data_IF_732909536049
#
_entry.id   IF_732909536049
#
_cell.length_a   1.000
_cell.length_b   1.000
_cell.length_c   1.000
_cell.angle_alpha   90.00
_cell.angle_beta   90.00
_cell.angle_gamma   90.00
#
_symmetry.space_group_name_H-M   'P 1'
#
loop_
_entity.id
_entity.type
_entity.pdbx_description
1 polymer ?
#
# COMPACT_ATOMS: atom_id res chain seq x y z
N UNK A 1 -68.65 -1.37 -69.30
CA UNK A 1 -68.89 -0.56 -70.64
C UNK A 1 -67.68 0.23 -70.49
N UNK A 2 -67.31 0.71 -72.17
CA UNK A 2 -66.71 1.27 -72.21
C UNK A 2 -65.68 2.67 -72.07
N UNK A 3 -64.62 2.75 -72.73
CA UNK A 3 -64.16 2.64 -74.29
C UNK A 3 -63.09 3.73 -73.68
N UNK A 4 -62.04 3.30 -74.64
CA UNK A 4 -60.70 4.19 -75.67
C UNK A 4 -60.42 5.74 -75.17
N UNK A 5 -59.43 6.04 -75.49
CA UNK A 5 -58.26 6.30 -76.33
C UNK A 5 -56.84 6.92 -76.54
N UNK A 6 -55.93 6.45 -76.76
CA UNK A 6 -54.81 7.04 -76.96
C UNK A 6 -55.16 8.23 -78.27
N UNK A 7 -53.82 8.99 -78.81
CA UNK A 7 -53.09 8.66 -78.72
C UNK A 7 -51.67 10.08 -78.91
N UNK A 8 -50.73 9.63 -79.22
CA UNK A 8 -49.63 10.41 -80.36
C UNK A 8 -48.45 11.62 -79.47
N UNK A 9 -47.47 11.12 -79.21
CA UNK A 9 -46.01 11.88 -80.32
C UNK A 9 -46.36 12.99 -80.23
N UNK A 10 -44.90 13.41 -79.63
CA UNK A 10 -43.87 14.02 -80.35
C UNK A 10 -42.87 14.06 -79.24
N UNK A 11 -41.46 13.96 -80.24
CA UNK A 11 -40.21 13.43 -80.34
C UNK A 11 -39.52 15.23 -80.04
N UNK A 12 -39.16 15.65 -78.94
CA UNK A 12 -37.87 16.55 -79.28
C UNK A 12 -36.82 16.03 -78.50
N UNK A 13 -35.37 15.62 -79.06
CA UNK A 13 -34.11 15.46 -78.93
C UNK A 13 -33.42 17.02 -77.92
N UNK A 14 -33.43 16.36 -76.54
CA UNK A 14 -31.76 17.56 -76.20
C UNK A 14 -31.36 16.86 -75.05
N UNK A 15 -30.08 16.43 -75.63
CA UNK A 15 -28.98 16.82 -74.65
C UNK A 15 -28.59 15.61 -73.82
N UNK A 16 -27.78 15.41 -73.73
CA UNK A 16 -26.91 15.05 -72.69
C UNK A 16 -26.30 15.81 -72.21
N UNK A 17 -25.93 15.82 -70.52
CA UNK A 17 -25.28 16.51 -69.53
C UNK A 17 -25.36 15.54 -68.70
N UNK A 18 -23.87 14.78 -68.48
CA UNK A 18 -23.44 13.60 -67.21
C UNK A 18 -23.81 14.35 -66.16
N UNK A 19 -24.15 13.56 -64.88
CA UNK A 19 -23.32 14.10 -63.47
C UNK A 19 -22.07 14.14 -63.47
N UNK A 20 -21.39 15.55 -62.70
CA UNK A 20 -20.16 14.85 -62.30
C UNK A 20 -20.35 14.60 -60.97
N UNK A 21 -19.43 13.51 -60.91
CA UNK A 21 -19.19 12.43 -59.85
C UNK A 21 -18.22 13.70 -59.07
N UNK A 22 -18.34 14.36 -58.05
CA UNK A 22 -17.86 14.57 -56.55
C UNK A 22 -17.19 13.59 -56.02
N UNK A 23 -16.15 13.23 -56.40
CA UNK A 23 -15.37 12.07 -55.36
C UNK A 23 -14.84 13.31 -53.44
N UNK A 24 -16.09 13.27 -52.80
CA UNK A 24 -15.25 13.42 -51.55
C UNK A 24 -14.34 12.42 -51.49
N UNK A 25 -13.43 13.45 -51.23
CA UNK A 25 -12.21 12.28 -50.34
C UNK A 25 -12.42 12.26 -49.02
N UNK A 26 -12.71 11.10 -47.93
CA UNK A 26 -12.52 11.30 -46.81
C UNK A 26 -11.16 10.67 -46.47
N UNK A 27 -10.28 12.28 -46.05
CA UNK A 27 -9.26 12.38 -45.55
C UNK A 27 -9.33 11.46 -44.23
N UNK A 28 -9.15 9.80 -43.61
CA UNK A 28 -9.18 9.03 -42.98
C UNK A 28 -7.87 10.23 -42.42
N UNK A 29 -8.27 10.92 -41.36
CA UNK A 29 -6.56 11.31 -40.42
C UNK A 29 -6.52 10.02 -39.26
N UNK A 30 -5.61 8.93 -39.69
CA UNK A 30 -5.01 8.33 -38.68
C UNK A 30 -4.35 8.92 -37.50
N UNK A 31 -5.43 9.40 -36.75
CA UNK A 31 -4.94 10.02 -35.21
C UNK A 31 -3.81 8.56 -34.69
N UNK A 32 -2.53 8.53 -34.58
CA UNK A 32 -1.33 7.83 -33.63
C UNK A 32 -1.49 8.89 -32.66
N UNK A 33 -2.47 8.29 -31.50
CA UNK A 33 -2.25 8.24 -30.06
C UNK A 33 -0.54 7.89 -29.78
N UNK A 34 0.40 8.54 -29.96
CA UNK A 34 1.74 8.99 -29.11
C UNK A 34 0.89 8.51 -27.84
N UNK A 35 1.39 7.30 -27.29
CA UNK A 35 1.53 6.78 -26.13
C UNK A 35 2.92 7.35 -25.47
N UNK A 36 3.14 8.48 -25.27
CA UNK A 36 4.61 8.58 -25.00
C UNK A 36 5.13 7.83 -23.62
N UNK A 37 6.04 6.72 -23.78
CA UNK A 37 6.25 6.03 -22.69
C UNK A 37 7.30 7.27 -22.17
N UNK A 38 7.56 7.98 -21.35
CA UNK A 38 8.08 8.58 -20.26
C UNK A 38 9.26 8.02 -20.04
N UNK A 39 10.48 7.79 -20.90
CA UNK A 39 12.13 6.85 -20.01
C UNK A 39 12.19 7.89 -18.96
N UNK A 40 12.17 7.13 -17.86
CA UNK A 40 12.67 7.29 -16.62
C UNK A 40 14.09 8.50 -17.15
N UNK A 41 14.19 9.86 -16.77
CA UNK A 41 15.80 10.22 -17.20
C UNK A 41 17.13 9.94 -16.17
N UNK A 42 17.51 9.14 -16.59
CA UNK A 42 18.85 8.51 -15.54
C UNK A 42 20.37 9.42 -16.29
N UNK A 43 20.94 9.77 -14.89
CA UNK A 43 20.77 9.12 -13.28
C UNK A 43 19.33 9.66 -12.54
N UNK A 44 19.08 8.88 -11.40
CA UNK A 44 17.83 9.13 -10.48
C UNK A 44 18.88 9.34 -9.08
N UNK A 45 18.53 10.60 -8.78
CA UNK A 45 18.58 10.79 -7.17
C UNK A 45 17.15 10.12 -6.76
N UNK A 46 17.70 9.85 -5.11
CA UNK A 46 16.19 10.32 -4.15
C UNK A 46 16.98 10.29 -2.54
N UNK A 47 16.41 11.46 -1.94
CA UNK A 47 17.08 11.08 -0.44
C UNK A 47 16.22 10.03 0.33
N UNK A 48 17.35 9.51 1.28
CA UNK A 48 16.30 8.28 1.81
C UNK A 48 15.65 9.10 3.27
N UNK A 49 15.31 8.22 4.74
CA UNK A 49 14.92 8.76 5.58
C UNK A 49 16.34 8.65 6.08
N UNK A 50 17.37 8.43 6.36
CA UNK A 50 18.96 8.99 6.92
C UNK A 50 19.34 10.13 6.44
N UNK A 51 18.10 10.89 5.04
CA UNK A 51 18.87 11.95 4.74
C UNK A 51 19.96 11.57 3.75
N UNK A 52 20.32 10.66 3.34
CA UNK A 52 21.37 10.12 2.53
C UNK A 52 20.58 10.55 0.81
N UNK A 53 21.87 10.84 -0.04
CA UNK A 53 21.42 10.64 -1.23
C UNK A 53 21.43 8.97 -2.04
N UNK A 54 20.96 8.78 -2.26
CA UNK A 54 20.47 7.38 -3.30
C UNK A 54 20.59 7.84 -4.42
N UNK A 55 21.68 7.47 -5.36
CA UNK A 55 22.07 7.62 -6.81
C UNK A 55 22.20 6.30 -7.55
N UNK A 56 20.84 6.53 -8.75
CA UNK A 56 21.07 5.33 -9.45
C UNK A 56 21.56 5.92 -10.86
N UNK A 57 22.40 4.80 -11.75
CA UNK A 57 22.99 5.69 -12.70
C UNK A 57 21.81 4.75 -14.46
N UNK A 58 21.00 4.16 -13.74
CA UNK A 58 20.71 2.77 -14.57
C UNK A 58 19.46 2.07 -13.67
N UNK A 59 18.20 1.92 -14.14
CA UNK A 59 17.41 1.13 -13.62
C UNK A 59 18.03 0.12 -12.94
N UNK A 60 17.95 -0.82 -11.74
CA UNK A 60 17.65 -1.61 -11.09
C UNK A 60 17.49 -3.06 -11.40
N UNK A 61 18.52 -3.98 -11.80
CA UNK A 61 17.89 -5.62 -11.84
C UNK A 61 18.32 -6.38 -11.08
N UNK A 62 18.58 -6.19 -10.19
CA UNK A 62 19.14 -6.94 -8.66
C UNK A 62 19.05 -6.33 -7.27
N UNK A 63 17.70 -6.24 -6.84
CA UNK A 63 17.41 -5.98 -5.88
C UNK A 63 17.38 -6.77 -5.08
N UNK A 64 17.66 -6.39 -3.53
CA UNK A 64 17.69 -7.02 -1.93
C UNK A 64 16.44 -5.90 -1.57
N UNK A 65 15.72 -6.70 -1.11
CA UNK A 65 14.99 -5.99 -0.03
C UNK A 65 14.74 -6.81 1.47
N UNK A 66 15.09 -6.13 2.45
CA UNK A 66 15.07 -6.27 3.88
C UNK A 66 14.06 -5.75 5.03
N UNK A 67 13.00 -5.69 3.70
CA UNK A 67 11.78 -4.79 4.42
C UNK A 67 10.83 -5.26 4.12
N UNK A 68 9.68 -6.40 4.86
CA UNK A 68 8.36 -6.57 4.24
C UNK A 68 7.85 -5.17 3.13
N UNK A 69 6.90 -4.46 3.95
CA UNK A 69 6.83 -3.37 3.28
C UNK A 69 7.57 -2.57 1.70
N UNK A 70 8.82 -2.78 2.04
CA UNK A 70 9.10 -2.60 0.65
C UNK A 70 9.27 -4.10 -0.15
N UNK A 71 9.25 -4.64 -0.10
CA UNK A 71 9.30 -6.06 -0.65
C UNK A 71 7.95 -6.11 -1.74
N UNK A 72 6.74 -5.46 -0.67
CA UNK A 72 5.33 -5.49 -1.33
C UNK A 72 5.42 -4.31 -2.45
N UNK A 73 5.89 -3.21 -2.24
CA UNK A 73 5.63 -1.98 -2.48
C UNK A 73 6.56 -2.45 -4.14
N UNK A 74 7.95 -3.21 -4.02
CA UNK A 74 8.46 -3.47 -5.22
C UNK A 74 7.45 -4.25 -6.48
N UNK A 75 6.89 -5.20 -6.18
CA UNK A 75 6.37 -5.92 -6.28
C UNK A 75 4.85 -5.62 -6.92
N UNK A 76 3.74 -4.62 -5.98
CA UNK A 76 3.27 -3.34 -6.45
C UNK A 76 3.26 -2.47 -7.58
N UNK A 77 4.76 -2.04 -8.20
CA UNK A 77 5.11 -1.34 -9.32
C UNK A 77 5.83 -1.83 -9.77
N UNK A 78 5.42 -3.19 -10.23
CA UNK A 78 5.87 -4.63 -11.54
C UNK A 78 7.07 -4.68 -11.43
N UNK A 79 8.00 -4.59 -10.22
CA UNK A 79 9.58 -4.96 -10.24
C UNK A 79 9.73 -6.16 -9.38
N UNK A 80 8.60 -7.00 -9.35
CA UNK A 80 8.80 -8.47 -8.58
C UNK A 80 10.04 -9.38 -8.66
N UNK A 81 10.16 -9.44 -10.17
CA UNK A 81 11.39 -9.87 -10.92
C UNK A 81 12.83 -9.62 -10.88
N UNK A 82 12.94 -8.31 -10.11
CA UNK A 82 14.10 -7.33 -10.33
C UNK A 82 14.76 -8.30 -8.30
N UNK A 83 13.88 -8.47 -7.67
CA UNK A 83 14.30 -8.79 -6.30
C UNK A 83 15.36 -10.23 -6.60
N UNK A 84 16.28 -10.31 -5.79
CA UNK A 84 16.92 -11.22 -5.97
C UNK A 84 17.50 -12.10 -4.50
N UNK A 85 16.75 -11.48 -3.42
CA UNK A 85 16.93 -11.81 -2.07
C UNK A 85 16.09 -11.16 -1.34
N UNK A 86 15.34 -11.63 0.26
CA UNK A 86 14.14 -11.00 0.78
C UNK A 86 15.16 -11.14 2.24
N UNK A 87 14.69 -10.30 3.48
CA UNK A 87 14.63 -11.05 4.57
C UNK A 87 14.12 -11.73 4.95
N UNK A 88 13.74 -12.70 6.56
CA UNK A 88 13.23 -13.86 6.72
C UNK A 88 11.43 -13.46 6.85
N UNK A 89 10.90 -11.77 6.97
CA UNK A 89 9.45 -11.70 7.00
C UNK A 89 8.98 -11.13 5.76
N UNK A 90 9.63 -11.09 4.66
CA UNK A 90 9.46 -10.75 3.29
C UNK A 90 8.21 -12.07 2.84
N UNK A 91 7.28 -12.42 2.96
CA UNK A 91 6.31 -13.46 2.19
C UNK A 91 5.47 -13.35 1.46
N UNK A 92 5.28 -12.14 1.06
CA UNK A 92 3.60 -11.21 0.39
C UNK A 92 4.71 -10.58 -0.80
N UNK A 93 4.08 -10.69 -2.01
CA UNK A 93 3.33 -11.73 -2.41
C UNK A 93 4.02 -13.43 -2.02
N UNK A 94 3.39 -14.41 -2.62
CA UNK A 94 4.30 -15.77 -2.29
C UNK A 94 4.98 -16.06 -3.11
N UNK A 95 4.89 -15.36 -4.39
CA UNK A 95 6.31 -15.38 -5.63
C UNK A 95 7.73 -15.18 -4.69
N UNK A 96 8.04 -14.34 -3.34
CA UNK A 96 8.72 -13.95 -3.09
C UNK A 96 9.88 -15.05 -2.40
N UNK A 97 8.84 -15.97 -2.02
CA UNK A 97 9.15 -17.30 -0.57
C UNK A 97 10.79 -18.13 -1.81
N UNK A 98 10.53 -17.75 -2.91
CA UNK A 98 11.34 -18.80 -3.74
C UNK A 98 12.83 -18.01 -3.53
N UNK A 99 12.73 -17.12 -3.45
CA UNK A 99 14.27 -16.04 -3.25
C UNK A 99 14.90 -16.43 -1.84
N UNK A 100 16.36 -16.53 -2.22
CA UNK A 100 17.09 -16.76 -1.24
C UNK A 100 16.50 -15.84 0.38
N UNK A 101 16.69 -16.24 1.46
CA UNK A 101 16.43 -15.81 3.04
C UNK A 101 17.82 -15.70 3.65
N UNK A 102 17.64 -14.38 3.74
CA UNK A 102 18.88 -13.22 4.26
C UNK A 102 18.83 -13.41 5.56
N UNK A 103 17.86 -13.69 6.51
CA UNK A 103 17.96 -13.17 7.83
C UNK A 103 17.05 -12.48 8.39
N UNK A 104 16.73 -11.77 9.70
CA UNK A 104 16.24 -10.40 9.73
C UNK A 104 17.07 -9.23 9.63
N UNK A 105 15.87 -8.05 8.97
CA UNK A 105 16.41 -7.13 8.50
C UNK A 105 17.94 -6.53 9.57
N UNK A 106 18.20 -7.13 11.01
CA UNK A 106 18.86 -6.27 12.27
C UNK A 106 19.84 -7.30 12.20
N UNK A 107 19.95 -8.29 11.07
CA UNK A 107 21.07 -8.73 11.32
C UNK A 107 21.40 -9.94 10.12
N UNK A 108 21.19 -9.34 9.12
CA UNK A 108 21.01 -9.86 7.52
C UNK A 108 22.48 -10.72 7.56
N UNK A 109 22.45 -11.66 6.23
CA UNK A 109 23.53 -12.56 6.29
C UNK A 109 24.13 -11.33 4.94
N UNK A 110 25.47 -10.63 5.59
CA UNK A 110 25.89 -9.34 4.56
C UNK A 110 26.85 -10.52 3.58
N UNK A 111 27.54 -11.98 3.62
CA UNK A 111 28.44 -12.43 2.90
C UNK A 111 27.15 -12.88 1.44
N UNK A 112 26.43 -13.53 2.36
CA UNK A 112 25.36 -14.12 1.34
C UNK A 112 24.32 -12.62 0.06
N UNK A 113 24.59 -11.56 1.02
CA UNK A 113 24.18 -10.59 0.04
C UNK A 113 24.62 -10.34 -0.87
N UNK A 114 26.13 -9.93 -0.23
CA UNK A 114 26.76 -9.14 -1.37
C UNK A 114 27.21 -10.43 -2.61
N UNK A 115 26.91 -11.65 -2.75
CA UNK A 115 27.21 -12.77 -3.21
C UNK A 115 26.06 -12.40 -4.41
N UNK A 116 24.99 -12.08 -4.19
CA UNK A 116 23.76 -11.88 -4.97
C UNK A 116 24.32 -10.44 -6.04
N UNK A 117 25.09 -9.78 -5.86
CA UNK A 117 25.53 -8.40 -6.55
C UNK A 117 24.43 -7.75 -6.95
N UNK A 118 24.04 -7.08 -5.84
CA UNK A 118 22.58 -6.21 -5.82
C UNK A 118 22.91 -4.90 -6.68
N UNK A 119 22.58 -4.45 -7.04
CA UNK A 119 22.08 -2.90 -7.73
C UNK A 119 21.50 -1.70 -6.49
N UNK A 120 20.81 -2.40 -6.03
CA UNK A 120 19.85 -1.50 -4.78
C UNK A 120 19.76 -2.73 -3.85
N UNK A 121 19.76 -1.82 -2.62
CA UNK A 121 19.37 -2.85 -1.22
C UNK A 121 18.44 -1.73 -0.46
N UNK A 122 17.64 -2.25 -0.43
CA UNK A 122 16.20 -1.72 0.56
C UNK A 122 16.53 -2.01 2.32
N UNK A 123 16.63 -1.25 2.95
CA UNK A 123 16.53 -1.83 4.05
C UNK A 123 15.74 -0.66 5.43
N UNK A 124 15.77 -1.31 6.86
CA UNK A 124 15.13 -0.34 7.53
C UNK A 124 16.31 0.39 8.25
N UNK A 125 15.44 2.05 8.42
CA UNK A 125 16.36 2.69 9.35
C UNK A 125 17.14 2.83 9.93
N UNK A 126 16.54 1.87 10.80
CA UNK A 126 17.23 1.27 12.19
C UNK A 126 18.05 0.27 12.24
N UNK A 127 17.67 -0.35 11.27
CA UNK A 127 19.05 -1.76 11.27
C UNK A 127 20.27 -1.69 11.11
N UNK A 128 20.76 -0.45 10.76
CA UNK A 128 22.44 -0.52 10.61
C UNK A 128 23.15 -0.88 9.70
N UNK A 129 21.85 -1.98 8.89
CA UNK A 129 22.40 -2.28 7.88
C UNK A 129 23.17 -1.45 6.56
N UNK A 130 23.04 -0.50 6.52
CA UNK A 130 22.58 0.80 5.78
C UNK A 130 24.21 1.20 5.62
N UNK A 131 24.54 1.17 6.71
CA UNK A 131 26.30 1.89 7.28
C UNK A 131 26.88 0.78 6.75
N UNK A 132 26.67 -0.35 7.21
CA UNK A 132 27.17 -1.87 6.67
C UNK A 132 27.90 -1.99 5.26
N UNK A 133 26.77 -1.47 4.12
CA UNK A 133 26.73 -2.07 3.20
C UNK A 133 27.76 -0.18 2.51
N UNK A 134 27.59 0.05 2.68
CA UNK A 134 27.73 1.49 2.49
C UNK A 134 29.47 2.16 1.90
N UNK A 135 30.53 1.15 2.39
CA UNK A 135 31.99 1.12 2.00
C UNK A 135 31.71 0.14 0.78
N UNK A 136 30.71 -0.27 0.63
CA UNK A 136 30.97 -1.71 -0.62
C UNK A 136 30.85 -1.22 -1.87
N UNK A 137 30.42 -0.06 -1.68
CA UNK A 137 29.90 0.86 -3.20
C UNK A 137 28.67 0.13 -3.85
N UNK A 138 27.78 -0.51 -2.90
CA UNK A 138 26.16 -0.83 -3.29
C UNK A 138 25.52 0.34 -3.08
N UNK A 139 24.66 0.60 -3.52
CA UNK A 139 23.54 1.58 -3.51
C UNK A 139 22.54 1.24 -2.19
N UNK A 140 22.09 1.51 -1.58
CA UNK A 140 21.48 1.38 -0.34
C UNK A 140 20.05 2.68 -0.53
N UNK A 141 18.96 2.36 -0.26
CA UNK A 141 17.99 2.69 0.68
C UNK A 141 17.42 2.95 2.13
N UNK A 142 17.26 3.54 2.69
CA UNK A 142 16.98 2.95 4.10
C UNK A 142 15.80 4.35 4.68
N UNK A 143 14.90 3.15 4.80
CA UNK A 143 13.57 4.14 5.39
C UNK A 143 12.33 3.18 5.20
N UNK A 144 11.70 3.52 6.41
CA UNK A 144 10.43 3.02 6.64
C UNK A 144 9.46 4.03 7.63
N UNK A 145 8.34 3.60 6.71
CA UNK A 145 6.95 4.71 7.00
C UNK A 145 6.69 4.63 8.49
N UNK A 146 6.40 5.83 8.90
CA UNK A 146 5.79 5.56 10.39
C UNK A 146 5.25 6.34 10.46
N UNK A 147 4.41 6.88 9.43
CA UNK A 147 3.22 7.63 9.53
C UNK A 147 2.42 7.41 7.65
N UNK A 148 1.33 7.45 7.93
CA UNK A 148 0.21 7.30 6.46
C UNK A 148 0.88 8.21 5.37
N UNK A 149 0.90 9.48 5.66
CA UNK A 149 1.69 9.90 4.60
C UNK A 149 3.40 9.25 3.87
N UNK A 150 3.71 9.26 4.77
CA UNK A 150 5.00 8.96 4.34
C UNK A 150 5.17 7.59 3.40
N UNK A 151 4.32 6.43 3.71
CA UNK A 151 3.95 5.59 2.78
C UNK A 151 3.66 6.03 1.16
N UNK A 152 2.62 6.90 0.89
CA UNK A 152 2.81 7.22 0.13
C UNK A 152 4.40 7.67 -0.76
N UNK A 153 4.79 8.44 -0.09
CA UNK A 153 6.49 9.27 -0.30
C UNK A 153 7.37 8.00 -0.61
N UNK A 154 6.97 6.72 0.25
CA UNK A 154 7.87 5.74 -0.12
C UNK A 154 7.89 4.91 -0.98
N UNK A 155 6.29 4.88 -1.90
CA UNK A 155 5.75 4.46 -3.32
C UNK A 155 6.40 5.62 -4.48
N UNK A 156 6.16 6.06 -4.24
CA UNK A 156 6.68 7.77 -5.08
C UNK A 156 8.33 7.63 -4.73
N UNK A 157 9.25 7.50 -3.90
CA UNK A 157 10.50 7.37 -4.20
C UNK A 157 10.95 6.09 -4.63
N UNK A 158 10.31 4.89 -4.40
CA UNK A 158 10.54 3.29 -5.34
C UNK A 158 10.25 3.68 -6.46
N UNK A 159 9.46 3.76 -6.79
CA UNK A 159 9.19 4.29 -7.94
C UNK A 159 9.42 4.84 -9.09
N UNK A 160 10.52 6.09 -8.36
CA UNK A 160 11.80 7.15 -9.22
C UNK A 160 12.83 5.86 -9.48
N UNK A 161 13.22 5.39 -8.24
CA UNK A 161 14.20 4.65 -8.22
C UNK A 161 14.36 3.40 -8.72
N UNK A 162 13.05 2.82 -9.21
CA UNK A 162 12.63 1.41 -10.33
C UNK A 162 12.86 2.12 -11.44
N UNK A 163 12.27 3.67 -11.65
CA UNK A 163 11.94 4.08 -13.26
C UNK A 163 10.53 3.38 -13.41
N UNK A 164 9.64 3.62 -12.88
CA UNK A 164 7.91 3.03 -12.25
C UNK A 164 7.59 4.49 -11.62
N UNK A 165 7.46 5.68 -12.23
CA UNK A 165 7.00 6.91 -11.99
C UNK A 165 5.22 6.78 -11.83
N UNK A 166 4.93 6.06 -13.51
CA UNK A 166 3.74 6.22 -13.39
C UNK A 166 2.93 5.48 -12.68
N UNK A 167 3.32 3.61 -12.23
CA UNK A 167 2.99 2.71 -11.80
C UNK A 167 3.08 3.07 -10.37
N UNK A 168 3.66 3.88 -10.08
CA UNK A 168 3.71 4.39 -8.73
C UNK A 168 2.85 5.34 -8.16
N UNK A 169 2.42 6.72 -9.23
CA UNK A 169 1.18 7.49 -9.11
C UNK A 169 -0.23 6.69 -9.69
N UNK A 170 -0.31 5.60 -10.60
CA UNK A 170 -1.59 4.86 -10.71
C UNK A 170 -1.90 4.29 -9.00
N UNK A 171 -0.87 3.28 -8.76
CA UNK A 171 -0.49 2.81 -7.23
C UNK A 171 -1.24 3.69 -6.11
N UNK A 172 -1.01 5.10 -6.13
CA UNK A 172 -1.33 5.94 -5.41
C UNK A 172 -2.64 6.34 -5.23
N UNK A 173 -3.09 6.78 -6.67
CA UNK A 173 -4.52 6.88 -7.00
C UNK A 173 -5.66 5.96 -6.34
N UNK A 174 -5.06 4.72 -6.89
CA UNK A 174 -5.89 3.36 -6.39
C UNK A 174 -5.86 2.96 -4.57
N UNK A 175 -4.61 3.14 -4.40
CA UNK A 175 -5.13 3.36 -2.85
C UNK A 175 -5.43 4.25 -1.92
N UNK A 176 -5.33 5.66 -2.51
CA UNK A 176 -6.35 6.70 -1.81
C UNK A 176 -7.81 6.25 -2.13
N UNK A 177 -8.57 5.88 -3.32
CA UNK A 177 -9.58 5.75 -3.30
C UNK A 177 -10.13 4.44 -2.74
N UNK A 178 -9.61 3.41 -2.61
CA UNK A 178 -9.64 2.28 -1.93
C UNK A 178 -10.22 2.77 -0.18
N UNK A 179 -9.22 3.33 0.54
CA UNK A 179 -8.89 4.20 1.92
C UNK A 179 -10.23 4.66 1.95
N UNK A 180 -10.44 6.11 0.98
CA UNK A 180 -11.80 6.62 1.07
C UNK A 180 -12.82 5.82 0.91
N UNK A 181 -12.93 4.72 -0.03
CA UNK A 181 -14.38 3.64 0.01
C UNK A 181 -14.31 3.33 1.35
N UNK A 182 -13.50 2.58 1.86
CA UNK A 182 -13.41 2.05 3.51
C UNK A 182 -14.10 2.77 4.47
N UNK A 183 -13.23 4.28 4.67
CA UNK A 183 -13.62 5.37 5.55
C UNK A 183 -15.38 6.29 5.39
N UNK A 184 -15.79 5.78 4.25
CA UNK A 184 -16.89 6.38 3.88
C UNK A 184 -17.81 4.89 4.17
N UNK A 185 -17.73 3.95 4.27
CA UNK A 185 -18.33 2.86 4.87
C UNK A 185 -18.81 3.01 6.30
N UNK A 186 -17.75 3.60 7.22
CA UNK A 186 -17.93 3.88 8.60
C UNK A 186 -18.68 5.18 9.02
N UNK A 187 -18.10 6.25 7.71
CA UNK A 187 -18.54 7.92 7.66
C UNK A 187 -19.97 7.64 9.16
N UNK A 188 -20.13 9.28 9.18
CA UNK A 188 -20.86 9.21 10.56
C UNK A 188 -21.22 7.88 11.90
N UNK A 189 -20.65 7.03 11.73
CA UNK A 189 -21.31 6.20 12.88
C UNK A 189 -20.16 6.58 14.74
N UNK A 190 -21.20 5.88 15.26
CA UNK A 190 -20.56 6.73 16.69
C UNK A 190 -19.26 5.96 16.99
N UNK A 191 -17.92 6.52 17.28
CA UNK A 191 -17.02 5.85 17.23
C UNK A 191 -16.60 5.42 18.48
N UNK A 192 -16.26 4.45 18.56
CA UNK A 192 -16.07 3.50 19.98
C UNK A 192 -14.37 3.79 20.23
N UNK A 193 -14.30 3.54 21.78
CA UNK A 193 -12.67 4.12 22.17
C UNK A 193 -12.15 2.63 21.84
N UNK A 194 -11.14 3.03 21.45
CA UNK A 194 -9.81 1.79 20.94
C UNK A 194 -8.85 1.86 21.65
N UNK A 195 -8.17 0.06 22.54
CA UNK A 195 -7.17 -0.34 22.74
C UNK A 195 -6.69 -1.07 22.36
N UNK A 196 -5.41 -0.59 21.45
CA UNK A 196 -4.34 -1.51 19.85
C UNK A 196 -3.16 -1.81 20.77
N UNK A 197 -2.94 -3.14 21.50
CA UNK A 197 -1.82 -3.72 21.90
C UNK A 197 -0.51 -4.61 20.87
N UNK A 198 0.37 -4.30 21.17
CA UNK A 198 1.31 -4.78 20.48
C UNK A 198 2.16 -5.58 21.18
N UNK A 199 2.34 -5.53 22.10
CA UNK A 199 3.24 -6.10 23.47
C UNK A 199 2.25 -6.31 24.24
N UNK A 200 2.71 -7.96 25.61
CA UNK A 200 1.65 -7.67 26.68
C UNK A 200 2.18 -6.98 27.62
N UNK A 201 3.98 -5.77 27.69
CA UNK A 201 3.85 -5.27 28.82
C UNK A 201 3.29 -3.95 29.21
N UNK A 202 2.14 -3.34 29.23
CA UNK A 202 1.39 -3.43 27.61
C UNK A 202 2.09 -2.03 26.55
N UNK A 203 2.61 -2.53 25.58
CA UNK A 203 2.84 -1.29 24.53
C UNK A 203 1.83 -1.14 23.68
N UNK A 204 1.57 0.06 22.78
CA UNK A 204 0.33 0.58 22.38
C UNK A 204 1.05 1.19 21.26
N UNK A 205 -0.10 1.66 20.29
CA UNK A 205 0.21 2.93 19.20
C UNK A 205 -0.12 3.71 19.67
N UNK A 206 0.56 5.21 19.23
CA UNK A 206 -0.43 6.80 19.54
C UNK A 206 -1.48 6.88 18.32
N UNK A 207 -1.80 7.92 18.64
CA UNK A 207 -3.22 8.62 17.35
C UNK A 207 -2.17 8.97 16.11
N UNK A 208 -0.95 9.50 16.08
CA UNK A 208 -0.53 9.76 15.25
C UNK A 208 0.00 9.49 13.90
N UNK A 209 0.95 8.07 14.40
CA UNK A 209 1.52 7.20 14.31
C UNK A 209 0.73 6.45 12.81
N UNK A 210 1.35 5.43 12.26
CA UNK A 210 0.68 4.80 11.00
C UNK A 210 -0.77 3.67 11.36
N UNK A 211 -0.36 3.00 12.39
CA UNK A 211 -1.93 2.50 13.01
C UNK A 211 -2.62 3.06 13.48
N UNK A 212 -2.02 4.42 14.26
CA UNK A 212 -3.06 5.34 14.66
C UNK A 212 -4.06 6.17 14.10
N UNK A 213 -3.45 6.19 12.31
CA UNK A 213 -3.97 7.02 11.92
C UNK A 213 -5.25 6.10 11.14
N UNK A 214 -4.37 5.03 10.98
CA UNK A 214 -5.51 4.02 10.70
C UNK A 214 -6.66 3.65 11.60
N UNK A 215 -6.40 3.75 13.17
CA UNK A 215 -7.30 3.42 13.76
C UNK A 215 -8.86 4.55 13.50
N UNK A 216 -7.89 6.02 13.26
CA UNK A 216 -8.86 7.07 13.16
C UNK A 216 -9.83 6.79 11.78
N UNK A 217 -9.37 6.61 10.87
CA UNK A 217 -9.58 6.04 9.39
C UNK A 217 -10.61 5.28 9.49
N UNK A 218 -10.69 3.73 10.10
CA UNK A 218 -11.81 2.74 10.44
C UNK A 218 -12.30 3.77 11.30
N UNK A 219 -13.32 4.83 11.66
CA UNK A 219 -13.94 5.54 12.33
C UNK A 219 -13.85 4.73 13.97
N UNK A 220 -12.56 4.53 14.44
CA UNK A 220 -12.07 4.47 16.08
C UNK A 220 -11.67 5.72 16.11
N UNK A 221 -11.51 5.47 17.82
CA UNK A 221 -10.80 6.85 18.83
C UNK A 221 -10.41 5.99 19.55
N UNK A 222 -8.65 6.56 19.52
CA UNK A 222 -7.69 5.74 20.06
C UNK A 222 -7.47 6.13 21.36
N UNK A 223 -7.70 5.27 22.43
CA UNK A 223 -7.69 5.89 23.57
C UNK A 223 -5.88 6.56 24.75
N UNK A 224 -5.08 6.10 23.69
CA UNK A 224 -3.77 6.35 24.01
C UNK A 224 -3.51 8.12 23.42
N UNK A 225 -3.35 9.11 24.51
CA UNK A 225 -3.08 10.16 24.10
C UNK A 225 -1.88 10.79 23.09
N UNK A 226 -1.79 11.81 22.06
CA UNK A 226 -0.54 12.16 21.29
C UNK A 226 0.61 12.25 22.29
N UNK A 227 0.55 12.82 23.16
CA UNK A 227 1.54 13.13 24.42
C UNK A 227 2.64 11.97 24.45
N UNK A 228 2.10 10.81 24.61
CA UNK A 228 2.35 9.55 24.48
C UNK A 228 3.78 9.07 23.60
N UNK A 229 3.04 9.49 22.58
CA UNK A 229 4.13 9.21 21.37
C UNK A 229 3.56 8.02 20.49
N UNK A 230 4.58 7.60 19.71
CA UNK A 230 4.22 6.93 18.26
C UNK A 230 3.92 5.26 18.61
N UNK A 231 4.69 5.12 19.76
CA UNK A 231 4.82 3.44 20.45
C UNK A 231 5.08 3.37 21.88
N UNK A 232 4.29 3.68 22.91
CA UNK A 232 4.16 4.22 24.16
C UNK A 232 4.24 2.82 25.11
N UNK A 233 5.14 2.77 26.20
CA UNK A 233 4.75 1.86 26.66
C UNK A 233 3.59 2.09 27.91
N UNK A 234 2.65 1.48 28.21
CA UNK A 234 1.40 2.18 29.10
C UNK A 234 1.60 1.11 30.53
N UNK A 235 0.88 2.15 31.14
CA UNK A 235 0.41 1.73 32.57
C UNK A 235 -0.77 0.65 32.72
N UNK A 236 -0.42 -0.44 33.28
CA UNK A 236 -2.05 -1.25 32.96
C UNK A 236 -3.02 -0.83 33.62
N UNK A 237 -2.55 0.34 34.78
CA UNK A 237 -4.11 1.49 34.86
C UNK A 237 -4.77 2.13 34.43
N UNK A 238 -3.94 2.70 33.54
CA UNK A 238 -4.25 3.77 32.30
C UNK A 238 -5.42 2.81 31.89
N UNK A 239 -5.10 2.00 31.25
CA UNK A 239 -6.16 1.19 30.18
C UNK A 239 -7.42 0.73 30.61
N UNK A 240 -7.35 0.38 31.97
CA UNK A 240 -8.03 0.35 33.13
C UNK A 240 -9.11 1.34 33.04
N UNK A 241 -8.66 2.47 33.20
CA UNK A 241 -9.51 3.61 33.76
C UNK A 241 -9.80 4.50 32.53
N UNK A 242 -9.03 4.04 31.27
CA UNK A 242 -9.73 4.42 29.47
C UNK A 242 -10.86 3.43 29.68
N UNK A 243 -10.90 2.70 30.00
CA UNK A 243 -12.48 1.60 29.61
C UNK A 243 -12.37 1.76 28.23
N UNK A 244 -11.83 1.39 27.23
CA UNK A 244 -11.78 1.13 26.30
C UNK A 244 -12.66 -0.40 25.65
N UNK A 245 -13.81 0.59 24.41
CA UNK A 245 -15.06 -0.43 24.04
C UNK A 245 -14.88 -1.53 22.99
N UNK A 246 -13.28 -1.02 22.72
CA UNK A 246 -12.82 -2.27 21.60
C UNK A 246 -11.19 -2.30 21.96
N UNK A 247 -10.98 -3.68 22.24
CA UNK A 247 -9.27 -4.14 22.48
C UNK A 247 -8.75 -4.87 20.90
N UNK A 248 -8.17 -4.11 20.54
CA UNK A 248 -7.17 -5.04 18.93
C UNK A 248 -6.28 -5.42 19.88
N UNK A 249 -5.66 -6.95 19.41
CA UNK A 249 -4.35 -7.72 19.81
C UNK A 249 -3.75 -7.99 18.91
N UNK A 250 -2.75 -7.23 18.57
CA UNK A 250 -1.66 -7.55 17.41
C UNK A 250 -0.62 -8.63 18.01
N UNK A 251 -0.24 -8.62 19.17
CA UNK A 251 0.17 -9.68 19.60
C UNK A 251 -0.37 -11.38 20.05
N UNK A 252 -1.64 -11.20 19.69
CA UNK A 252 -2.45 -12.53 19.71
C UNK A 252 -1.73 -13.77 18.86
N UNK A 253 -0.72 -13.52 17.88
CA UNK A 253 -0.06 -14.06 17.14
C UNK A 253 0.87 -14.73 17.67
N UNK A 254 1.58 -14.36 19.25
CA UNK A 254 2.20 -14.49 20.26
C UNK A 254 1.80 -15.34 21.32
N UNK A 255 0.51 -15.89 21.40
CA UNK A 255 -0.27 -16.66 22.42
C UNK A 255 -1.26 -15.27 23.23
N UNK A 256 -1.02 -14.25 22.99
CA UNK A 256 -2.27 -13.55 24.03
C UNK A 256 -3.85 -13.64 23.34
N UNK A 257 -4.63 -13.96 24.16
CA UNK A 257 -5.78 -14.17 24.12
C UNK A 257 -6.81 -13.67 25.28
N UNK A 258 -8.01 -13.28 25.01
CA UNK A 258 -8.87 -13.20 25.50
C UNK A 258 -9.14 -13.59 27.25
N UNK A 259 -8.47 -14.63 27.51
CA UNK A 259 -8.12 -15.08 28.67
C UNK A 259 -6.98 -14.49 29.52
N UNK A 260 -5.74 -14.10 28.82
CA UNK A 260 -5.17 -13.71 29.36
C UNK A 260 -4.98 -12.41 30.11
N UNK A 261 -6.15 -11.74 29.13
CA UNK A 261 -6.33 -9.96 29.39
C UNK A 261 -7.12 -10.10 30.40
N UNK A 262 -7.69 -11.11 30.99
CA UNK A 262 -9.11 -11.25 31.78
C UNK A 262 -8.04 -12.00 32.83
N UNK A 263 -7.51 -12.24 33.12
CA UNK A 263 -6.59 -12.60 34.33
C UNK A 263 -5.48 -11.47 34.50
N UNK A 264 -5.49 -10.17 34.04
CA UNK A 264 -4.66 -9.11 34.53
C UNK A 264 -5.57 -8.52 35.53
N UNK A 265 -4.87 -7.85 36.71
CA UNK A 265 -5.35 -7.51 37.45
C UNK A 265 -5.91 -5.99 37.12
N UNK A 266 -7.58 -6.31 37.79
CA UNK A 266 -8.30 -5.04 36.95
C UNK A 266 -9.19 -4.91 35.65
N UNK A 267 -8.71 -5.84 34.85
CA UNK A 267 -8.88 -5.69 33.12
C UNK A 267 -10.15 -6.59 32.97
N UNK A 268 -10.58 -7.54 33.60
CA UNK A 268 -11.96 -8.20 33.42
C UNK A 268 -13.36 -7.13 33.28
N UNK A 269 -13.13 -5.77 34.36
CA UNK A 269 -13.72 -5.16 34.19
C UNK A 269 -14.09 -3.95 33.36
N UNK A 270 -13.15 -4.09 32.07
CA UNK A 270 -12.95 -3.18 30.59
C UNK A 270 -14.10 -3.73 29.94
N UNK A 271 -14.73 -2.57 29.02
CA UNK A 271 -16.20 -2.80 28.51
C UNK A 271 -15.83 -3.32 27.28
N UNK A 272 -15.07 -4.09 26.49
CA UNK A 272 -14.06 -4.28 25.86
C UNK A 272 -14.45 -6.10 26.25
N UNK A 273 -13.54 -6.34 27.31
CA UNK A 273 -14.05 -7.69 27.65
C UNK A 273 -15.35 -7.93 28.60
N UNK A 274 -16.09 -7.14 29.08
CA UNK A 274 -17.90 -7.32 29.00
C UNK A 274 -18.52 -7.83 27.77
N UNK A 275 -18.28 -6.96 27.01
CA UNK A 275 -19.10 -7.72 25.98
C UNK A 275 -18.41 -8.07 24.76
N UNK A 276 -17.47 -8.83 25.04
CA UNK A 276 -16.50 -9.83 24.41
C UNK A 276 -16.05 -9.03 22.55
N UNK A 277 -15.78 -7.39 22.98
CA UNK A 277 -15.03 -7.02 21.91
C UNK A 277 -13.60 -6.96 21.64
N UNK A 278 -12.76 -8.09 21.78
CA UNK A 278 -11.85 -8.17 21.98
C UNK A 278 -11.32 -8.90 20.20
N UNK A 279 -10.58 -7.97 19.76
CA UNK A 279 -10.51 -8.69 18.18
C UNK A 279 -8.69 -9.32 18.05
N UNK A 280 -9.03 -10.31 18.31
CA UNK A 280 -7.49 -11.22 18.07
C UNK A 280 -6.94 -11.76 16.70
N UNK A 281 -6.01 -10.41 15.90
CA UNK A 281 -5.53 -10.52 15.27
C UNK A 281 -4.70 -12.05 14.46
N UNK A 282 -5.30 -12.48 13.27
CA UNK A 282 -4.53 -13.79 12.64
C UNK A 282 -3.08 -13.06 12.40
N UNK A 283 -2.12 -14.37 12.13
CA UNK A 283 -0.81 -13.47 11.25
C UNK A 283 -1.16 -12.72 9.84
N UNK A 284 -2.01 -13.06 9.26
CA UNK A 284 -2.69 -12.31 7.89
C UNK A 284 -2.78 -10.96 8.50
N UNK A 285 -4.23 -10.63 9.44
CA UNK A 285 -4.45 -9.16 9.62
C UNK A 285 -3.19 -8.63 10.61
N UNK A 286 -2.10 -9.21 11.16
CA UNK A 286 -1.19 -8.56 11.51
C UNK A 286 0.22 -7.97 11.09
N UNK A 287 0.32 -8.54 9.99
CA UNK A 287 0.93 -8.70 8.70
C UNK A 287 0.58 -7.57 8.02
N UNK A 288 -0.75 -7.34 7.59
CA UNK A 288 -1.26 -6.21 7.09
C UNK A 288 -0.92 -4.96 7.75
N UNK A 289 -1.56 -4.47 9.08
CA UNK A 289 -1.40 -3.61 10.08
C UNK A 289 0.04 -2.90 10.10
N UNK A 290 0.94 -4.05 10.61
CA UNK A 290 2.40 -3.64 10.79
C UNK A 290 3.31 -3.36 9.60
N UNK A 291 2.86 -3.73 8.62
CA UNK A 291 3.69 -3.07 7.10
C UNK A 291 3.19 -1.81 6.53
N UNK A 292 3.28 -1.36 6.74
CA UNK A 292 3.55 0.39 6.28
C UNK A 292 3.67 0.10 4.34
N UNK A 293 2.97 0.00 3.61
CA UNK A 293 2.74 -0.47 2.34
C UNK A 293 2.08 -0.64 1.15
N UNK A 294 1.47 -1.54 0.55
CA UNK A 294 0.94 -1.33 -0.91
C UNK A 294 -0.42 -1.95 -0.26
N UNK A 295 -0.33 -2.91 0.97
CA UNK A 295 -1.72 -3.47 0.97
C UNK A 295 -2.59 -2.14 2.34
N UNK A 296 -2.84 -0.95 2.48
CA UNK A 296 -3.06 -0.53 3.10
C UNK A 296 -4.86 -0.49 3.00
N UNK A 297 -5.27 -0.67 2.14
CA UNK A 297 -6.98 -0.44 2.40
C UNK A 297 -7.43 -1.85 2.82
N UNK A 298 -6.93 -3.12 2.72
CA UNK A 298 -6.82 -4.40 3.83
C UNK A 298 -6.43 -4.29 5.12
N UNK A 299 -5.59 -3.32 5.75
CA UNK A 299 -5.42 -2.79 7.16
C UNK A 299 -6.79 -2.59 7.69
N UNK A 300 -6.60 -1.07 6.71
CA UNK A 300 -8.33 -0.26 7.44
C UNK A 300 -9.53 -1.54 7.10
N UNK A 301 -9.77 -1.89 6.12
CA UNK A 301 -11.08 -2.77 5.99
C UNK A 301 -11.17 -3.99 7.90
N UNK A 302 -9.94 -4.22 7.74
CA UNK A 302 -9.35 -5.21 8.94
C UNK A 302 -10.18 -4.53 10.43
N UNK A 303 -9.78 -3.14 10.19
CA UNK A 303 -9.90 -2.28 11.72
C UNK A 303 -11.48 -2.05 11.73
N UNK A 304 -11.68 -1.16 10.24
CA UNK A 304 -13.35 -0.79 10.24
C UNK A 304 -14.44 -2.18 10.62
N UNK A 305 -13.96 -3.55 10.17
CA UNK A 305 -14.86 -4.50 10.45
C UNK A 305 -15.20 -4.70 11.85
N UNK A 306 -13.56 -4.60 12.46
CA UNK A 306 -13.73 -4.66 14.35
C UNK A 306 -14.59 -3.83 15.00
N UNK A 307 -14.41 -2.38 14.01
CA UNK A 307 -14.99 -1.23 15.04
C UNK A 307 -16.62 -1.11 14.82
N UNK A 308 -16.73 -1.11 13.52
CA UNK A 308 -18.30 -1.84 12.88
C UNK A 308 -19.30 -2.47 12.69
N UNK A 309 -19.03 -3.58 12.83
CA UNK A 309 -19.05 -5.20 12.10
C UNK A 309 -20.53 -5.05 11.90
N UNK A 310 -21.30 -3.93 12.07
CA UNK A 310 -22.64 -3.55 11.38
C UNK A 310 -22.80 -3.16 10.29
N UNK A 311 -21.39 -2.41 9.70
CA UNK A 311 -21.23 -2.00 8.14
C UNK A 311 -21.01 -3.01 6.89
N UNK A 312 -21.04 -4.12 7.30
CA UNK A 312 -20.48 -4.88 6.65
C UNK A 312 -21.25 -6.20 6.59
#
# INVERSE_FOLDING_TARGET
MRTTQTPSDRRRRRRRSGPRSVLTRVSAGLLLSLCGVVFAAWPVTVTDDLGREVRLVAAPQRIVSLVPSHTETVCALGACEWLVGRDTFSDYPATVLALPDLGSAFTPDLEALVALRPDLVLVDEYSGAADALAPLGIAVYAGTPQRLDQVFELIERLGRLLGAATEAEALQGHLRGELDAVAALVAGREPPSVFFEIDPSPYSVGPDGFIGTLIALAGGRNVIPAHLGDFPLVDPEFVVAADPEVIVLADAVYGVDLAALQARPGWAGIAALRSGRVVELDQAQSDVLSRPGPRLAEALLVLARAFHPEAF
#
